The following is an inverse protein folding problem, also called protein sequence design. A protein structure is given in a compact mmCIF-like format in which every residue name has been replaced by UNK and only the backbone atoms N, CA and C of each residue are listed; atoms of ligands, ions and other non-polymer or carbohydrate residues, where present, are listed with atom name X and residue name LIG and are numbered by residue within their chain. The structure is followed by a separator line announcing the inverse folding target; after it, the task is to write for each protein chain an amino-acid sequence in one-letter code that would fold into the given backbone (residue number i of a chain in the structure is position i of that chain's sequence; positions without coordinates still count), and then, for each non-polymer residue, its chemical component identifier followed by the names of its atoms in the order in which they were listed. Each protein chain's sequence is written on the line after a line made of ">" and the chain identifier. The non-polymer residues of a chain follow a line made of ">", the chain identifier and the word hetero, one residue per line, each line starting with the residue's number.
data_IF_685746574635
#
_entry.id   IF_685746574635
#
_cell.length_a   1.000
_cell.length_b   1.000
_cell.length_c   1.000
_cell.angle_alpha   90.00
_cell.angle_beta   90.00
_cell.angle_gamma   90.00
#
_symmetry.space_group_name_H-M   'P 1'
#
loop_
_entity.id
_entity.type
_entity.pdbx_description
1 polymer ?
#
# COMPACT_ATOMS: atom_id res chain seq x y z
N UNK A 1 -20.34 -13.50 2.83
CA UNK A 1 -18.96 -12.09 2.78
C UNK A 1 -17.62 -12.78 2.38
N UNK A 2 -17.19 -13.57 3.55
CA UNK A 2 -16.09 -13.75 3.18
C UNK A 2 -15.39 -14.92 1.86
N UNK A 3 -15.99 -15.17 1.07
CA UNK A 3 -16.43 -15.95 -0.38
C UNK A 3 -16.24 -15.05 -1.27
N UNK A 4 -16.59 -13.81 -1.63
CA UNK A 4 -16.50 -12.55 -2.62
C UNK A 4 -15.16 -11.85 -2.47
N UNK A 5 -14.63 -11.44 -0.89
CA UNK A 5 -13.36 -10.92 -0.76
C UNK A 5 -12.38 -11.82 -1.07
N UNK A 6 -12.41 -12.94 -0.64
CA UNK A 6 -11.41 -13.85 -0.82
C UNK A 6 -10.95 -14.18 -2.08
N UNK A 7 -12.61 -14.25 -3.06
CA UNK A 7 -12.39 -14.81 -4.74
C UNK A 7 -11.29 -13.40 -5.26
N UNK A 8 -11.49 -12.37 -4.86
CA UNK A 8 -10.91 -10.56 -5.06
C UNK A 8 -9.91 -10.79 -4.99
N UNK A 9 -9.20 -11.07 -3.56
CA UNK A 9 -7.78 -10.47 -2.99
C UNK A 9 -7.20 -12.10 -3.43
N UNK A 10 -7.98 -12.89 -4.04
CA UNK A 10 -7.48 -14.02 -5.28
C UNK A 10 -6.48 -13.67 -6.18
N UNK A 11 -7.65 -13.48 -7.15
CA UNK A 11 -7.44 -12.57 -8.01
C UNK A 11 -5.88 -11.50 -8.05
N UNK A 12 -6.06 -10.70 -7.59
CA UNK A 12 -4.48 -9.79 -6.79
C UNK A 12 -3.13 -10.23 -7.33
N UNK A 13 -3.95 -11.41 -5.68
CA UNK A 13 -2.48 -12.18 -5.41
C UNK A 13 -1.90 -12.63 -6.61
N UNK A 14 -2.69 -13.95 -7.54
CA UNK A 14 -2.28 -14.49 -8.43
C UNK A 14 -1.79 -13.27 -9.68
N UNK A 15 -2.15 -12.17 -10.13
CA UNK A 15 -1.53 -11.26 -10.93
C UNK A 15 -0.70 -10.82 -10.56
N UNK A 16 -0.07 -10.48 -9.00
CA UNK A 16 0.85 -9.86 -8.85
C UNK A 16 2.35 -11.18 -8.96
N UNK A 17 1.71 -12.51 -8.63
CA UNK A 17 2.63 -13.24 -8.39
C UNK A 17 3.24 -13.44 -9.86
N UNK A 18 2.29 -13.45 -10.73
CA UNK A 18 2.49 -13.73 -12.44
C UNK A 18 3.47 -12.48 -12.50
N UNK A 19 2.52 -11.75 -12.41
CA UNK A 19 3.80 -10.57 -13.06
C UNK A 19 5.38 -10.61 -12.28
N UNK A 20 5.54 -10.78 -11.05
CA UNK A 20 7.20 -10.85 -10.35
C UNK A 20 7.75 -12.27 -10.98
N UNK A 21 7.15 -13.05 -11.29
CA UNK A 21 7.28 -14.36 -11.64
C UNK A 21 8.32 -14.00 -13.37
N UNK A 22 7.11 -13.50 -14.11
CA UNK A 22 7.87 -13.13 -15.88
C UNK A 22 9.01 -12.11 -15.83
N UNK A 23 8.79 -10.92 -14.07
CA UNK A 23 9.89 -10.17 -14.34
C UNK A 23 11.58 -10.95 -14.30
N UNK A 24 11.29 -11.90 -13.88
CA UNK A 24 12.72 -12.85 -14.08
C UNK A 24 13.78 -12.25 -13.23
N UNK A 25 15.07 -11.72 -14.13
CA UNK A 25 16.58 -11.33 -13.72
C UNK A 25 16.06 -9.95 -14.18
N UNK A 26 14.83 -9.12 -14.54
CA UNK A 26 14.64 -7.98 -14.73
C UNK A 26 13.88 -6.93 -13.04
N UNK A 27 13.85 -8.35 -11.73
CA UNK A 27 13.12 -8.04 -10.83
C UNK A 27 14.13 -6.92 -10.05
N UNK A 28 15.02 -6.47 -10.30
CA UNK A 28 15.80 -5.22 -9.31
C UNK A 28 15.73 -4.18 -10.07
N UNK A 29 15.52 -4.16 -11.53
CA UNK A 29 14.51 -2.53 -12.25
C UNK A 29 13.56 -2.38 -11.63
N UNK A 30 12.87 -3.14 -11.34
CA UNK A 30 11.51 -2.78 -11.19
C UNK A 30 11.29 -2.88 -9.88
N UNK A 31 10.20 -1.91 -9.56
CA UNK A 31 9.37 -1.96 -8.29
C UNK A 31 7.96 -1.60 -9.11
N UNK A 32 7.24 -2.65 -7.96
CA UNK A 32 5.78 -2.13 -8.20
C UNK A 32 4.92 -1.69 -6.81
N UNK A 33 4.32 -1.22 -6.57
CA UNK A 33 3.46 -1.01 -6.01
C UNK A 33 1.90 -1.06 -5.99
N UNK A 34 1.27 -1.27 -4.83
CA UNK A 34 -0.28 -1.14 -5.54
C UNK A 34 -0.87 -0.35 -4.39
N UNK A 35 -1.72 0.37 -5.27
CA UNK A 35 -2.85 1.73 -4.88
C UNK A 35 -3.91 1.62 -5.03
N UNK A 36 -4.75 2.32 -3.95
CA UNK A 36 -6.07 2.54 -4.35
C UNK A 36 -6.79 4.17 -4.22
N UNK A 37 -7.70 4.17 -4.79
CA UNK A 37 -8.02 5.26 -4.55
C UNK A 37 -8.89 5.75 -3.38
N UNK A 38 -9.62 4.93 -3.00
CA UNK A 38 -9.90 4.56 -1.37
C UNK A 38 -9.54 3.65 -0.50
N UNK A 39 -9.75 3.68 0.78
CA UNK A 39 -9.59 2.38 1.68
C UNK A 39 -11.50 1.77 1.69
N UNK A 40 -11.36 1.42 3.20
CA UNK A 40 -12.75 0.61 3.08
C UNK A 40 -13.28 1.13 4.88
N UNK A 41 -14.13 0.79 4.76
CA UNK A 41 -15.14 1.12 6.33
C UNK A 41 -14.41 -0.76 7.17
N UNK A 42 -14.84 -0.29 8.17
CA UNK A 42 -14.32 -1.81 9.35
C UNK A 42 -15.52 -2.69 8.69
N UNK A 43 -16.76 -2.18 9.41
CA UNK A 43 -18.11 -2.60 9.19
C UNK A 43 -18.47 -3.37 7.89
N UNK A 44 -19.29 -4.86 8.24
CA UNK A 44 -20.03 -5.46 6.83
C UNK A 44 -21.41 -4.52 5.97
N UNK A 45 -21.35 -3.89 5.37
CA UNK A 45 -22.50 -3.74 4.46
C UNK A 45 -23.46 -5.02 4.85
N UNK A 46 -24.66 -3.83 3.99
CA UNK A 46 -26.15 -4.41 3.35
C UNK A 46 -25.68 -5.60 2.38
N UNK A 47 -24.91 -5.55 1.78
CA UNK A 47 -24.35 -6.21 0.28
C UNK A 47 -23.52 -7.28 0.95
N UNK A 48 -22.97 -7.44 1.95
CA UNK A 48 -22.36 -8.57 2.71
C UNK A 48 -20.68 -7.99 1.57
N UNK A 49 -20.30 -6.80 1.30
CA UNK A 49 -18.66 -6.12 1.79
C UNK A 49 -18.88 -5.12 2.66
N UNK A 50 -17.95 -4.15 2.31
CA UNK A 50 -17.99 -3.28 2.90
C UNK A 50 -18.06 -1.54 2.15
N UNK A 51 -18.63 -0.64 2.61
CA UNK A 51 -18.10 0.53 1.90
C UNK A 51 -16.92 1.04 1.88
N UNK A 52 -16.90 2.51 0.78
CA UNK A 52 -15.81 3.22 0.88
C UNK A 52 -15.21 3.44 2.13
N UNK A 53 -14.09 3.90 2.54
CA UNK A 53 -13.26 4.27 3.70
C UNK A 53 -12.17 4.82 3.41
N UNK A 54 -11.43 5.63 4.30
CA UNK A 54 -10.04 5.84 3.97
C UNK A 54 -8.68 5.18 4.11
N UNK A 55 -8.53 4.00 5.40
CA UNK A 55 -7.75 2.95 5.42
C UNK A 55 -7.52 1.84 4.11
N UNK A 56 -6.35 2.00 4.06
CA UNK A 56 -6.29 0.57 3.05
C UNK A 56 -4.80 -0.07 3.27
N UNK A 57 -4.37 -1.06 2.86
CA UNK A 57 -2.84 -1.80 2.42
C UNK A 57 -1.92 -1.00 1.26
N UNK A 58 -1.11 -1.21 1.18
CA UNK A 58 -0.25 -1.32 -0.17
C UNK A 58 0.41 -2.17 -0.24
N UNK A 59 0.81 -2.85 -1.31
CA UNK A 59 1.75 -3.97 -1.39
C UNK A 59 2.91 -3.06 -2.41
N UNK A 60 4.32 -3.61 -1.96
CA UNK A 60 5.49 -3.30 -2.65
C UNK A 60 6.23 -4.52 -2.84
N UNK A 61 6.47 -4.61 -4.28
CA UNK A 61 7.09 -5.69 -4.87
C UNK A 61 8.55 -5.07 -5.53
N UNK A 62 10.00 -5.87 -5.50
CA UNK A 62 10.79 -6.40 -6.37
C UNK A 62 12.18 -6.18 -5.75
N UNK A 63 12.94 -6.03 -6.75
CA UNK A 63 14.37 -7.38 -5.86
C UNK A 63 14.87 -6.17 -5.27
N UNK A 64 14.68 -4.74 -4.99
CA UNK A 64 15.20 -3.88 -4.01
C UNK A 64 14.16 -3.48 -3.39
N UNK A 65 13.35 -4.36 -2.94
CA UNK A 65 12.19 -3.99 -1.60
C UNK A 65 12.67 -5.39 -0.52
N UNK A 66 12.90 -4.60 0.21
CA UNK A 66 12.93 -5.63 1.86
C UNK A 66 11.83 -5.87 2.20
N UNK A 67 11.69 -7.13 2.44
CA UNK A 67 10.50 -8.09 2.37
C UNK A 67 9.90 -7.59 4.18
N UNK A 68 8.62 -7.38 4.32
CA UNK A 68 7.85 -7.30 6.06
C UNK A 68 6.79 -6.75 5.66
N UNK A 69 6.47 -6.20 7.09
CA UNK A 69 5.30 -5.51 6.94
C UNK A 69 5.76 -3.73 7.86
N UNK A 70 5.43 -3.03 7.11
CA UNK A 70 6.43 -1.70 7.61
C UNK A 70 4.68 -0.89 7.88
N UNK A 71 4.94 0.34 8.46
CA UNK A 71 4.16 1.14 9.26
C UNK A 71 3.52 0.95 10.37
N UNK A 72 2.70 1.74 10.98
CA UNK A 72 1.89 1.25 12.43
C UNK A 72 0.87 0.98 11.98
N UNK A 73 0.68 -0.01 13.07
CA UNK A 73 -0.89 -0.34 13.05
C UNK A 73 -1.47 -0.53 14.34
N UNK A 74 -2.57 0.42 14.45
CA UNK A 74 -3.42 0.56 15.52
C UNK A 74 -3.78 -0.50 16.91
N UNK A 75 -3.50 0.22 17.68
CA UNK A 75 -3.45 -1.20 18.81
C UNK A 75 -4.62 -1.86 19.27
N UNK A 76 -6.22 -0.79 18.78
CA UNK A 76 -7.63 -1.53 18.10
C UNK A 76 -8.15 -1.33 17.51
N UNK A 77 -8.49 -2.04 16.35
CA UNK A 77 -9.32 -2.00 15.42
C UNK A 77 -10.72 -1.14 15.88
N UNK A 78 -10.58 0.25 15.82
CA UNK A 78 -11.71 0.75 16.43
C UNK A 78 -11.95 2.02 15.31
N UNK A 79 -13.47 1.66 15.17
CA UNK A 79 -14.10 2.67 14.12
C UNK A 79 -13.28 4.03 13.81
N UNK A 80 -12.39 4.00 13.05
CA UNK A 80 -12.13 6.04 12.89
C UNK A 80 -13.74 6.88 12.22
N UNK A 81 -13.87 8.11 12.23
CA UNK A 81 -14.64 8.66 12.06
C UNK A 81 -15.15 8.14 10.84
N UNK A 82 -16.77 7.94 11.05
CA UNK A 82 -17.94 7.14 9.61
C UNK A 82 -17.20 6.20 9.91
N UNK A 83 -16.92 5.20 10.82
CA UNK A 83 -16.70 4.08 10.76
C UNK A 83 -15.55 3.42 9.80
N UNK A 84 -15.03 4.53 9.78
CA UNK A 84 -13.55 4.09 8.73
C UNK A 84 -12.23 3.05 9.30
N UNK A 85 -11.51 2.18 9.15
CA UNK A 85 -10.66 2.29 9.10
C UNK A 85 -9.36 3.13 9.11
N UNK A 86 -8.58 3.04 10.26
CA UNK A 86 -7.62 4.47 10.81
C UNK A 86 -6.25 4.46 9.91
N UNK A 87 -6.03 5.61 9.41
CA UNK A 87 -4.95 5.75 8.34
C UNK A 87 -3.95 6.32 9.26
N UNK A 88 -2.95 4.98 9.41
CA UNK A 88 -2.10 4.97 10.48
C UNK A 88 -0.44 5.68 9.77
N UNK A 89 -0.52 4.92 8.21
CA UNK A 89 0.68 5.49 8.11
C UNK A 89 0.33 6.28 6.15
N UNK A 90 0.61 7.71 6.15
CA UNK A 90 0.17 8.14 4.97
C UNK A 90 1.18 7.23 3.45
N UNK A 91 0.24 7.58 2.48
CA UNK A 91 0.68 6.76 1.18
C UNK A 91 1.93 7.55 0.55
N UNK A 92 2.08 8.86 0.77
CA UNK A 92 3.13 9.34 0.21
C UNK A 92 4.21 9.50 0.99
N UNK A 93 4.56 9.10 2.38
CA UNK A 93 5.49 8.33 2.41
C UNK A 93 6.11 7.30 2.02
N UNK A 94 5.54 6.04 1.89
CA UNK A 94 5.41 5.02 0.93
C UNK A 94 6.52 5.53 -0.94
N UNK A 95 5.41 6.43 -0.46
CA UNK A 95 6.11 6.55 -2.42
C UNK A 95 6.87 7.69 -2.81
N UNK A 96 7.07 8.32 -1.46
CA UNK A 96 8.14 9.23 -1.26
C UNK A 96 9.30 8.73 -1.48
N UNK A 97 9.73 7.50 -0.39
CA UNK A 97 10.81 6.77 0.05
C UNK A 97 11.34 5.71 -0.99
N UNK A 98 9.92 5.35 -1.99
CA UNK A 98 10.14 4.41 -3.42
C UNK A 98 11.00 5.60 -4.51
N UNK A 99 10.30 6.59 -5.17
CA UNK A 99 10.85 7.96 -5.77
C UNK A 99 12.15 8.50 -4.77
N UNK A 100 12.40 8.76 -3.93
CA UNK A 100 13.91 9.21 -3.15
C UNK A 100 15.00 8.12 -3.90
N UNK A 101 14.72 6.71 -3.70
CA UNK A 101 15.57 5.41 -4.05
C UNK A 101 15.65 5.11 -5.13
N UNK A 102 14.59 4.49 -5.35
CA UNK A 102 14.46 4.50 -6.95
C UNK A 102 14.55 5.08 -8.23
N UNK A 103 14.16 6.43 -8.12
CA UNK A 103 13.73 7.38 -8.92
C UNK A 103 14.64 8.52 -9.10
N UNK A 104 15.76 8.86 -7.98
CA UNK A 104 16.51 9.72 -7.59
C UNK A 104 15.61 11.46 -7.24
N UNK A 105 14.85 11.08 -6.99
CA UNK A 105 13.93 12.01 -6.74
C UNK A 105 14.42 12.73 -5.19
N UNK A 106 14.69 13.67 -5.45
CA UNK A 106 15.23 14.92 -4.38
C UNK A 106 14.50 15.69 -3.78
N UNK A 107 13.08 16.04 -4.02
CA UNK A 107 12.22 16.62 -3.69
C UNK A 107 11.29 16.36 -3.38
N UNK A 108 10.29 15.54 -2.39
CA UNK A 108 9.10 15.05 -2.20
C UNK A 108 7.96 16.27 -2.44
N UNK A 109 8.23 17.19 -1.81
CA UNK A 109 7.68 18.30 -1.96
C UNK A 109 7.19 18.58 -2.88
N UNK A 110 7.95 19.12 -4.27
CA UNK A 110 7.28 18.96 -5.50
C UNK A 110 6.73 17.81 -6.43
N UNK A 111 6.83 16.80 -5.80
CA UNK A 111 5.70 15.63 -6.05
C UNK A 111 3.93 15.99 -5.25
N UNK A 112 4.43 16.28 -3.85
CA UNK A 112 3.58 16.07 -2.83
C UNK A 112 3.49 17.20 -2.13
N UNK A 113 2.79 18.95 -2.61
CA UNK A 113 2.87 19.98 -1.95
C UNK A 113 2.47 20.24 -0.67
N UNK A 114 1.39 19.33 -0.68
CA UNK A 114 1.02 19.68 0.80
C UNK A 114 1.44 17.94 1.82
N UNK A 115 2.40 17.28 1.33
CA UNK A 115 3.12 16.59 2.17
C UNK A 115 4.04 17.51 3.06
N UNK A 116 4.15 16.95 4.14
CA UNK A 116 5.59 17.29 5.10
C UNK A 116 6.17 15.78 5.44
N UNK A 117 7.65 15.65 4.64
CA UNK A 117 8.21 14.56 4.42
C UNK A 117 8.59 14.28 5.79
N UNK A 118 8.67 12.82 6.01
CA UNK A 118 8.61 11.94 6.78
C UNK A 118 9.95 11.36 7.00
N UNK A 119 10.74 10.62 7.89
CA UNK A 119 11.51 9.74 8.25
C UNK A 119 11.07 8.17 7.03
N UNK A 120 12.00 8.24 6.49
CA UNK A 120 11.28 6.67 5.15
C UNK A 120 11.15 5.53 5.96
N UNK A 121 10.30 4.94 5.85
CA UNK A 121 10.36 3.23 6.27
C UNK A 121 11.19 2.42 6.44
N UNK A 122 12.12 2.46 5.39
CA UNK A 122 13.26 1.54 5.21
C UNK A 122 12.90 0.08 4.58
N UNK A 123 11.86 0.50 3.57
CA UNK A 123 11.44 -0.57 3.13
C UNK A 123 12.19 -1.18 1.13
N UNK A 124 12.77 0.25 1.26
CA UNK A 124 13.56 -0.30 0.21
C UNK A 124 15.26 -0.22 -0.03
N UNK A 125 15.74 -1.06 -0.85
CA UNK A 125 17.19 -1.42 -0.40
C UNK A 125 17.94 -0.39 -1.68
N UNK A 126 18.99 0.23 -1.35
CA UNK A 126 19.62 1.32 -2.65
C UNK A 126 20.38 0.34 -3.66
#
# INVERSE_FOLDING_TARGET
>A
AGSYMRQRTGVVSQALQAFYTDLGAARDEVTLVTMSEFGRTIGENGSGGTDHGRGNVMFALGGKIRGGVYGDFPATIEDGPEGDLTVMTDYRRVVSEILEVRGGATNPTAIFPTYTPQAPLGLTIG
#
